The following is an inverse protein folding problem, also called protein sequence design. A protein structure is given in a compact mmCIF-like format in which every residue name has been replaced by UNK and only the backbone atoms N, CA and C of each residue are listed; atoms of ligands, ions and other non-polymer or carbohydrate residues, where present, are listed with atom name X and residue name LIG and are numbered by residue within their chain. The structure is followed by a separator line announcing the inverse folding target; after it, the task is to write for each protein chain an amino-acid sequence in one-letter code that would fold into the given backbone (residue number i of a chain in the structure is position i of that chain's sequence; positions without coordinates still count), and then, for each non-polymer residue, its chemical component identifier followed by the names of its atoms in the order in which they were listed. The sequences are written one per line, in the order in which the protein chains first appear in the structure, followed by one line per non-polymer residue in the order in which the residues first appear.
data_IF_740206655055
#
_entry.id   IF_740206655055
#
_cell.length_a   1.000
_cell.length_b   1.000
_cell.length_c   1.000
_cell.angle_alpha   90.00
_cell.angle_beta   90.00
_cell.angle_gamma   90.00
#
_symmetry.space_group_name_H-M   'P 1'
#
loop_
_entity.id
_entity.type
_entity.pdbx_description
1 polymer ?
#
# COMPACT_ATOMS: atom_id res chain seq x y z
N UNK A 1 -17.11 -49.33 -9.94
CA UNK A 1 -18.31 -48.14 -10.06
C UNK A 1 -17.69 -46.96 -10.14
N UNK A 2 -18.08 -46.35 -10.89
CA UNK A 2 -17.68 -44.97 -10.64
C UNK A 2 -18.29 -44.00 -9.60
N UNK A 3 -17.06 -43.50 -8.79
CA UNK A 3 -17.91 -42.60 -7.63
C UNK A 3 -18.45 -41.89 -8.03
N UNK A 4 -19.83 -41.72 -7.20
CA UNK A 4 -20.17 -40.43 -7.59
C UNK A 4 -20.71 -39.43 -7.26
N UNK A 5 -20.39 -38.02 -8.48
CA UNK A 5 -19.94 -36.86 -7.66
C UNK A 5 -20.14 -36.32 -5.93
N UNK A 6 -21.33 -37.11 -5.85
CA UNK A 6 -21.79 -36.87 -4.60
C UNK A 6 -20.48 -37.52 -2.90
N UNK A 7 -20.13 -38.75 -3.76
CA UNK A 7 -19.19 -39.42 -2.79
C UNK A 7 -17.87 -38.71 -2.88
N UNK A 8 -17.36 -37.87 -4.03
CA UNK A 8 -16.20 -37.38 -3.91
C UNK A 8 -16.39 -36.14 -3.16
N UNK A 9 -17.87 -35.40 -2.58
CA UNK A 9 -17.93 -34.30 -2.30
C UNK A 9 -17.30 -34.50 -0.89
N UNK A 10 -18.32 -36.07 -0.19
CA UNK A 10 -18.01 -36.01 0.78
C UNK A 10 -16.56 -36.42 1.63
N UNK A 11 -15.91 -36.88 0.45
CA UNK A 11 -14.38 -37.16 0.59
C UNK A 11 -13.77 -36.10 0.99
N UNK A 12 -14.06 -34.86 -0.21
CA UNK A 12 -13.20 -33.64 0.27
C UNK A 12 -13.77 -32.96 1.36
N UNK A 13 -14.78 -33.09 2.16
CA UNK A 13 -15.35 -32.29 3.46
C UNK A 13 -14.78 -32.96 4.78
N UNK A 14 -14.40 -34.08 4.42
CA UNK A 14 -14.09 -34.82 5.57
C UNK A 14 -12.18 -34.62 5.42
N UNK A 15 -11.79 -34.29 4.25
CA UNK A 15 -10.40 -33.72 4.29
C UNK A 15 -10.18 -32.45 4.61
N UNK A 16 -11.14 -31.69 4.30
CA UNK A 16 -11.25 -30.26 5.02
C UNK A 16 -11.27 -30.25 6.82
N UNK A 17 -12.22 -31.20 7.14
CA UNK A 17 -12.00 -31.43 8.64
C UNK A 17 -10.94 -31.36 9.52
N UNK A 18 -9.66 -32.24 8.71
CA UNK A 18 -8.83 -32.67 9.36
C UNK A 18 -7.38 -31.64 8.58
N UNK A 19 -7.56 -30.80 7.67
CA UNK A 19 -6.53 -30.25 7.25
C UNK A 19 -6.37 -29.06 8.12
N UNK A 20 -5.13 -28.96 8.77
CA UNK A 20 -4.25 -27.98 9.90
C UNK A 20 -3.62 -27.01 8.47
N UNK A 21 -3.36 -26.90 7.25
CA UNK A 21 -2.79 -26.02 6.33
C UNK A 21 -4.17 -25.16 6.10
N UNK A 22 -3.47 -23.67 6.02
CA UNK A 22 -4.48 -22.71 5.48
C UNK A 22 -4.70 -22.64 4.63
N UNK A 23 -3.55 -23.03 3.85
CA UNK A 23 -3.57 -22.65 2.12
C UNK A 23 -4.68 -23.84 1.42
N UNK A 24 -4.40 -24.99 2.23
CA UNK A 24 -4.62 -26.31 1.49
C UNK A 24 -6.01 -26.21 1.87
N UNK A 25 -6.82 -26.09 3.11
CA UNK A 25 -8.05 -25.63 3.49
C UNK A 25 -8.55 -24.77 2.72
N UNK A 26 -7.99 -23.61 1.72
CA UNK A 26 -8.51 -22.36 0.86
C UNK A 26 -8.61 -23.26 -0.17
N UNK A 27 -8.08 -24.04 -0.85
CA UNK A 27 -8.04 -24.90 -2.18
C UNK A 27 -9.31 -25.88 -2.11
N UNK A 28 -9.27 -26.43 -0.94
CA UNK A 28 -10.20 -27.39 -0.20
C UNK A 28 -11.91 -27.13 -0.43
N UNK A 29 -11.57 -25.77 -0.29
CA UNK A 29 -13.32 -25.08 0.39
C UNK A 29 -13.82 -24.68 -0.90
N UNK A 30 -12.99 -24.44 -2.02
CA UNK A 30 -13.50 -23.62 -3.48
C UNK A 30 -13.22 -24.38 -4.27
N UNK A 31 -12.69 -26.18 -4.17
CA UNK A 31 -13.02 -27.15 -4.65
C UNK A 31 -14.16 -27.56 -4.18
N UNK A 32 -15.12 -27.79 -3.26
CA UNK A 32 -16.15 -28.28 -2.17
C UNK A 32 -17.22 -27.55 -3.40
N UNK A 33 -17.19 -26.24 -3.13
CA UNK A 33 -18.23 -25.30 -3.46
C UNK A 33 -18.49 -25.00 -4.93
N UNK A 34 -17.46 -25.83 -5.90
CA UNK A 34 -17.24 -26.07 -7.42
C UNK A 34 -17.77 -27.38 -7.32
N UNK A 35 -17.84 -28.34 -6.86
CA UNK A 35 -18.36 -29.09 -7.24
C UNK A 35 -20.34 -29.32 -6.37
N UNK A 36 -20.39 -28.24 -5.35
CA UNK A 36 -21.74 -28.21 -5.18
C UNK A 36 -22.31 -27.34 -5.87
N UNK A 37 -22.06 -26.63 -6.97
CA UNK A 37 -22.77 -25.62 -7.46
C UNK A 37 -22.97 -26.26 -8.78
N UNK A 38 -22.12 -27.10 -9.30
CA UNK A 38 -22.27 -28.72 -10.35
C UNK A 38 -23.46 -29.44 -10.42
N UNK A 39 -23.51 -29.47 -9.00
CA UNK A 39 -25.03 -30.78 -8.40
C UNK A 39 -26.19 -29.95 -8.46
N UNK A 40 -26.06 -28.28 -7.74
CA UNK A 40 -27.11 -28.25 -7.48
C UNK A 40 -27.64 -26.33 -8.30
N UNK A 41 -27.59 -26.73 -9.83
CA UNK A 41 -27.90 -25.39 -10.73
C UNK A 41 -28.93 -24.39 -10.44
N UNK A 42 -29.83 -24.80 -9.25
CA UNK A 42 -30.96 -23.97 -9.35
C UNK A 42 -31.39 -23.34 -7.98
N UNK A 43 -30.48 -23.50 -6.99
CA UNK A 43 -30.18 -22.88 -5.73
C UNK A 43 -29.83 -21.21 -6.27
N UNK A 44 -30.69 -20.20 -5.65
CA UNK A 44 -30.33 -18.77 -5.49
C UNK A 44 -28.64 -18.56 -4.88
N UNK A 45 -28.05 -17.82 -5.57
CA UNK A 45 -26.81 -17.18 -5.57
C UNK A 45 -27.01 -16.30 -4.10
N UNK A 46 -27.36 -16.44 -2.94
CA UNK A 46 -27.32 -15.38 -2.06
C UNK A 46 -26.50 -15.86 -1.08
N UNK A 47 -25.14 -15.24 -0.81
CA UNK A 47 -24.47 -15.40 0.26
C UNK A 47 -23.28 -14.58 -0.04
N UNK A 48 -22.26 -15.47 -1.30
CA UNK A 48 -20.98 -14.94 -1.68
C UNK A 48 -20.28 -13.62 -2.11
N UNK A 49 -21.69 -13.19 -2.78
CA UNK A 49 -21.35 -11.68 -3.97
C UNK A 49 -21.79 -10.81 -2.81
N UNK A 50 -22.32 -10.53 -2.11
CA UNK A 50 -22.61 -9.39 -0.07
C UNK A 50 -21.22 -8.93 0.43
N UNK A 51 -20.85 -9.90 0.58
CA UNK A 51 -19.32 -9.43 1.01
C UNK A 51 -17.99 -8.98 0.21
N UNK A 52 -18.22 -8.69 -0.85
CA UNK A 52 -17.15 -8.05 -1.70
C UNK A 52 -17.82 -6.45 -1.86
N UNK A 53 -19.52 -6.86 -2.68
CA UNK A 53 -19.89 -5.41 -2.71
C UNK A 53 -19.89 -4.44 -1.28
N UNK A 54 -20.22 -5.01 -0.26
CA UNK A 54 -20.18 -4.41 1.04
C UNK A 54 -19.03 -3.62 1.32
N UNK A 55 -17.95 -4.06 0.97
CA UNK A 55 -16.34 -3.73 1.51
C UNK A 55 -16.04 -2.35 0.12
N UNK A 56 -16.68 -2.87 -0.65
CA UNK A 56 -16.29 -1.19 -1.49
C UNK A 56 -17.47 -0.18 -1.05
N UNK A 57 -18.92 -0.47 -0.58
CA UNK A 57 -19.72 0.41 -0.34
C UNK A 57 -19.28 1.16 0.55
N UNK A 58 -18.58 0.45 2.22
CA UNK A 58 -17.95 1.14 3.05
C UNK A 58 -16.68 1.85 3.11
N UNK A 59 -16.05 1.02 1.84
CA UNK A 59 -14.72 1.83 1.59
C UNK A 59 -14.84 3.34 1.29
N UNK A 60 -16.06 3.69 0.39
CA UNK A 60 -16.69 4.73 -0.14
C UNK A 60 -16.92 5.84 1.40
N UNK A 61 -18.04 5.25 1.72
CA UNK A 61 -18.61 5.69 3.09
C UNK A 61 -17.39 6.55 4.18
N UNK A 62 -16.49 5.45 4.13
CA UNK A 62 -15.28 5.87 5.34
C UNK A 62 -14.42 6.95 4.54
N UNK A 63 -14.72 7.09 3.20
CA UNK A 63 -13.38 7.91 2.64
C UNK A 63 -14.47 9.61 2.61
N UNK A 64 -15.97 9.32 2.47
CA UNK A 64 -16.21 10.30 2.46
C UNK A 64 -16.40 11.10 3.92
N UNK A 65 -16.22 10.25 4.71
CA UNK A 65 -16.47 10.79 6.33
C UNK A 65 -15.26 11.60 6.44
N UNK A 66 -13.56 10.79 6.02
CA UNK A 66 -12.53 11.25 6.23
C UNK A 66 -11.96 12.33 5.86
N UNK A 67 -13.04 13.03 4.32
CA UNK A 67 -13.09 13.73 3.13
C UNK A 67 -13.41 15.14 4.16
N UNK A 68 -14.88 14.80 4.99
CA UNK A 68 -15.82 15.88 5.49
C UNK A 68 -14.43 16.42 7.12
N UNK A 69 -13.80 15.23 7.63
CA UNK A 69 -13.62 15.48 8.72
C UNK A 69 -12.15 16.56 8.30
N UNK A 70 -11.43 16.30 7.09
CA UNK A 70 -10.22 17.11 7.07
C UNK A 70 -11.00 18.52 6.33
N UNK A 71 -11.70 18.89 5.96
CA UNK A 71 -12.19 19.72 5.40
C UNK A 71 -12.98 20.87 6.45
N UNK A 72 -12.92 20.17 7.37
CA UNK A 72 -13.44 20.73 8.78
C UNK A 72 -12.61 21.01 9.68
N UNK A 73 -11.37 20.68 10.00
CA UNK A 73 -10.33 20.79 10.65
C UNK A 73 -9.84 21.84 9.93
N UNK A 74 -9.19 21.77 8.27
CA UNK A 74 -8.76 22.86 7.86
C UNK A 74 -9.60 24.17 7.90
N UNK A 75 -10.86 24.49 7.81
CA UNK A 75 -11.73 25.29 8.21
C UNK A 75 -11.68 26.02 9.76
N UNK A 76 -11.22 24.71 10.76
CA UNK A 76 -10.68 25.33 12.11
C UNK A 76 -9.76 26.10 12.42
N UNK A 77 -8.31 25.83 11.40
CA UNK A 77 -6.83 26.25 11.83
C UNK A 77 -7.13 27.70 11.15
N UNK A 78 -8.31 27.91 10.00
CA UNK A 78 -7.57 28.68 8.90
C UNK A 78 -7.85 30.32 10.30
N UNK A 79 -8.82 30.04 11.31
CA UNK A 79 -9.17 31.14 11.69
C UNK A 79 -8.49 31.59 13.10
N UNK A 80 -7.39 31.11 13.30
CA UNK A 80 -6.80 32.04 14.29
C UNK A 80 -4.78 32.62 13.79
N UNK A 81 -5.00 32.53 12.25
CA UNK A 81 -3.60 33.39 12.08
C UNK A 81 -3.85 34.69 11.17
N UNK A 82 -3.80 36.24 11.93
CA UNK A 82 -3.90 36.79 11.25
C UNK A 82 -3.26 38.85 11.74
N UNK A 83 -1.98 38.60 12.39
CA UNK A 83 -1.34 39.60 12.47
C UNK A 83 0.06 39.83 12.54
N UNK A 84 0.76 40.05 11.25
CA UNK A 84 2.40 40.14 10.60
C UNK A 84 2.52 41.05 11.72
N UNK A 85 3.83 41.17 12.67
CA UNK A 85 4.84 42.45 13.18
C UNK A 85 5.63 43.22 12.62
N UNK A 86 5.06 44.61 13.14
CA UNK A 86 5.41 45.60 11.97
C UNK A 86 7.39 46.06 12.70
N UNK A 87 7.64 46.13 11.23
CA UNK A 87 9.10 46.30 11.24
C UNK A 87 9.46 48.21 11.82
N UNK A 88 10.46 48.07 13.12
CA UNK A 88 11.32 49.51 13.33
C UNK A 88 12.82 49.50 13.10
N UNK A 89 13.43 49.90 12.68
CA UNK A 89 14.78 50.01 11.93
C UNK A 89 15.37 50.61 13.49
N UNK A 90 16.72 50.09 14.20
CA UNK A 90 17.63 50.92 14.53
C UNK A 90 19.27 49.96 14.73
N UNK A 91 19.86 49.89 13.75
CA UNK A 91 21.49 50.22 13.99
C UNK A 91 22.30 50.88 15.25
N UNK A 92 23.69 50.93 15.14
CA UNK A 92 24.15 49.80 16.07
C UNK A 92 25.03 50.11 17.17
N UNK A 93 25.40 49.38 18.18
CA UNK A 93 27.00 49.62 19.09
C UNK A 93 27.68 48.13 19.52
N UNK A 94 28.61 48.46 19.27
CA UNK A 94 29.34 47.50 19.44
C UNK A 94 29.93 47.47 21.09
N UNK A 95 30.45 46.27 21.15
CA UNK A 95 31.39 45.72 22.19
C UNK A 95 31.58 44.22 22.45
N UNK A 96 32.95 43.75 22.49
CA UNK A 96 33.89 43.21 22.74
C UNK A 96 33.52 41.64 23.41
N UNK A 97 34.65 40.50 22.82
CA UNK A 97 34.70 39.31 23.20
C UNK A 97 35.56 39.55 24.34
N UNK A 98 35.79 38.46 25.65
CA UNK A 98 36.79 37.95 26.00
C UNK A 98 36.74 36.44 26.29
N UNK A 99 37.87 35.83 25.60
CA UNK A 99 38.14 34.20 25.78
C UNK A 99 38.38 33.81 27.18
N UNK A 100 38.18 32.38 27.42
CA UNK A 100 39.17 31.82 28.22
C UNK A 100 39.40 30.24 28.71
N UNK A 101 39.99 29.79 27.93
CA UNK A 101 40.27 28.19 28.26
C UNK A 101 40.57 27.84 29.37
N UNK A 102 40.52 26.28 30.06
CA UNK A 102 40.98 25.34 29.79
C UNK A 102 40.97 23.99 30.61
N UNK A 103 41.26 22.76 30.60
CA UNK A 103 40.69 21.45 30.24
C UNK A 103 40.50 20.54 31.60
N UNK A 104 40.11 19.21 31.95
CA UNK A 104 40.19 18.45 32.62
C UNK A 104 39.97 16.63 31.63
N UNK A 105 40.73 16.14 32.15
CA UNK A 105 41.52 14.58 31.55
C UNK A 105 40.74 13.61 32.38
N UNK A 106 41.02 12.09 31.71
CA UNK A 106 40.32 11.34 32.10
C UNK A 106 40.33 10.17 33.06
N UNK A 107 39.43 9.64 33.89
CA UNK A 107 39.64 8.47 34.77
C UNK A 107 39.16 7.09 34.26
N UNK A 108 39.81 6.14 34.36
CA UNK A 108 39.42 4.79 33.69
C UNK A 108 39.02 3.86 35.10
N UNK A 109 37.94 2.75 34.49
CA UNK A 109 37.73 1.69 35.07
C UNK A 109 36.43 1.15 35.92
N UNK A 110 35.61 0.68 35.39
CA UNK A 110 34.40 -0.55 35.05
C UNK A 110 34.28 -1.19 36.46
N UNK A 111 33.67 -2.21 36.66
CA UNK A 111 32.18 -2.80 35.43
C UNK A 111 31.15 -3.23 35.96
N UNK A 112 29.91 -2.62 36.03
CA UNK A 112 28.65 -3.09 35.80
C UNK A 112 28.00 -3.54 34.78
N UNK A 113 27.35 -4.98 34.52
CA UNK A 113 26.97 -5.61 33.21
C UNK A 113 25.36 -4.50 33.61
N UNK A 114 24.73 -3.73 32.91
CA UNK A 114 23.40 -3.37 31.97
C UNK A 114 23.28 -3.65 31.09
N UNK A 115 22.20 -4.42 30.54
CA UNK A 115 21.59 -4.77 29.53
C UNK A 115 21.35 -3.77 28.61
N UNK A 116 22.44 -4.02 27.65
CA UNK A 116 22.31 -2.67 26.54
C UNK A 116 21.03 -2.63 25.59
N UNK A 117 20.01 -2.34 26.54
CA UNK A 117 18.83 -2.11 26.12
C UNK A 117 19.11 -1.41 25.02
N UNK A 118 19.71 -1.17 23.71
CA UNK A 118 20.06 -0.05 22.64
C UNK A 118 18.83 0.68 21.96
N UNK A 119 18.63 2.16 21.94
CA UNK A 119 17.57 2.72 21.74
C UNK A 119 16.83 2.30 20.79
N UNK A 120 15.93 1.46 20.08
CA UNK A 120 15.52 1.36 18.93
C UNK A 120 15.12 2.38 18.58
N UNK A 121 16.03 3.22 17.19
CA UNK A 121 15.58 4.46 17.03
C UNK A 121 14.59 4.22 16.15
N UNK A 122 13.58 5.05 16.34
CA UNK A 122 12.36 5.51 16.12
C UNK A 122 11.71 5.33 14.41
N UNK A 123 13.38 5.43 13.79
CA UNK A 123 13.15 5.07 12.92
C UNK A 123 13.16 4.02 11.62
N UNK A 124 13.58 2.71 12.71
CA UNK A 124 13.19 1.37 12.06
C UNK A 124 12.25 0.68 12.23
N UNK A 125 11.95 -0.20 11.26
CA UNK A 125 10.99 -1.28 11.73
C UNK A 125 11.40 -2.30 12.78
N UNK A 126 10.37 -2.99 13.05
CA UNK A 126 10.47 -4.17 13.84
C UNK A 126 11.11 -5.20 13.14
N UNK A 127 11.25 -5.90 13.68
CA UNK A 127 12.27 -7.32 13.28
C UNK A 127 10.91 -8.45 13.03
N UNK A 128 9.24 -8.07 13.44
CA UNK A 128 8.40 -8.79 13.25
C UNK A 128 7.83 -8.17 11.70
N UNK A 129 8.21 -6.90 11.44
CA UNK A 129 7.21 -5.95 10.33
C UNK A 129 7.88 -6.63 9.38
N UNK A 130 9.41 -6.73 9.70
CA UNK A 130 10.56 -6.92 8.32
C UNK A 130 10.42 -8.69 7.88
N UNK A 131 10.38 -9.31 8.87
CA UNK A 131 9.72 -10.50 9.24
C UNK A 131 8.41 -10.90 8.05
N UNK A 132 7.27 -9.70 8.38
CA UNK A 132 5.79 -10.15 7.92
C UNK A 132 5.99 -9.37 6.47
N UNK A 133 6.50 -8.48 6.02
CA UNK A 133 6.76 -7.82 4.82
C UNK A 133 7.46 -9.15 3.73
N UNK A 134 8.26 -9.77 4.54
CA UNK A 134 8.78 -11.10 3.51
C UNK A 134 8.33 -11.90 3.37
N UNK A 135 6.93 -12.57 4.02
CA UNK A 135 5.97 -13.33 4.03
C UNK A 135 5.13 -12.97 3.27
N UNK A 136 5.06 -12.43 2.88
CA UNK A 136 3.32 -11.97 1.65
C UNK A 136 4.19 -12.34 0.33
N UNK A 137 3.40 -13.18 -0.50
CA UNK A 137 3.65 -13.66 -1.65
C UNK A 137 2.29 -13.28 -2.45
N UNK A 138 2.63 -12.51 -3.69
CA UNK A 138 1.90 -12.17 -4.71
C UNK A 138 1.18 -13.75 -5.43
N UNK A 139 -0.38 -13.94 -5.17
CA UNK A 139 -1.01 -15.23 -5.22
C UNK A 139 -0.99 -15.00 -7.12
N UNK A 140 -1.09 -16.16 -7.31
CA UNK A 140 -1.05 -16.92 -8.83
C UNK A 140 -2.58 -16.29 -9.71
N UNK A 141 -3.42 -16.35 -9.18
CA UNK A 141 -5.27 -15.80 -9.35
C UNK A 141 -4.66 -14.16 -9.55
N UNK A 142 -3.59 -13.73 -9.40
CA UNK A 142 -4.00 -11.84 -9.49
C UNK A 142 -3.25 -11.70 -11.19
N UNK A 143 -2.88 -12.81 -12.02
CA UNK A 143 -2.42 -12.89 -13.22
C UNK A 143 -4.05 -13.15 -14.45
N UNK A 144 -4.93 -13.50 -13.31
CA UNK A 144 -6.30 -13.78 -14.12
C UNK A 144 -7.08 -12.78 -14.37
N UNK A 145 -6.59 -11.18 -13.78
CA UNK A 145 -6.82 -9.86 -13.67
C UNK A 145 -6.36 -9.43 -15.13
N UNK A 146 -7.30 -8.57 -16.01
CA UNK A 146 -6.73 -7.48 -17.17
C UNK A 146 -5.45 -7.14 -17.08
N UNK A 147 -4.67 -7.48 -17.95
CA UNK A 147 -3.22 -7.01 -18.48
C UNK A 147 -3.51 -5.88 -18.84
N UNK A 148 -2.62 -4.81 -18.39
CA UNK A 148 -2.37 -3.40 -19.04
C UNK A 148 -1.13 -3.11 -19.45
N UNK A 149 -1.13 -2.33 -20.45
CA UNK A 149 0.24 -1.57 -21.10
C UNK A 149 0.26 0.12 -20.26
N UNK A 150 2.14 -0.24 -19.45
CA UNK A 150 2.02 0.99 -19.25
C UNK A 150 3.59 1.11 -18.78
N UNK A 151 4.13 2.47 -18.75
CA UNK A 151 5.62 2.84 -18.13
C UNK A 151 5.62 3.53 -17.20
N UNK A 152 6.71 3.66 -16.15
CA UNK A 152 6.91 4.44 -14.94
C UNK A 152 7.82 5.52 -15.47
N UNK A 153 7.68 6.54 -14.77
CA UNK A 153 8.40 7.61 -14.99
C UNK A 153 8.64 8.71 -13.47
N UNK A 154 10.21 7.89 -12.75
CA UNK A 154 10.91 8.41 -12.42
C UNK A 154 11.90 8.75 -12.18
N UNK A 155 12.76 9.65 -10.82
CA UNK A 155 14.09 9.58 -11.04
C UNK A 155 14.79 8.60 -10.81
N UNK A 156 16.53 9.00 -11.31
CA UNK A 156 16.82 7.81 -11.63
C UNK A 156 17.13 6.74 -10.02
N UNK A 157 17.39 7.24 -9.42
CA UNK A 157 17.74 7.05 -7.52
C UNK A 157 16.41 6.36 -7.00
N UNK A 158 15.12 6.58 -7.61
CA UNK A 158 13.41 6.02 -6.94
C UNK A 158 13.39 4.03 -7.37
N UNK A 159 12.74 3.78 -6.24
CA UNK A 159 12.88 2.75 -5.95
C UNK A 159 11.50 1.64 -6.01
N UNK A 160 10.76 2.59 -5.21
CA UNK A 160 9.48 2.61 -4.95
C UNK A 160 8.91 3.24 -5.48
N UNK A 161 8.35 2.40 -6.83
CA UNK A 161 7.90 3.04 -8.30
C UNK A 161 6.00 2.42 -8.10
N UNK A 162 5.63 3.67 -7.73
CA UNK A 162 4.10 3.81 -7.63
C UNK A 162 2.91 3.63 -7.86
N UNK A 163 3.19 4.18 -9.25
CA UNK A 163 2.66 4.87 -10.25
C UNK A 163 2.75 4.01 -11.85
N UNK A 164 2.55 4.14 -13.08
CA UNK A 164 2.63 4.21 -13.85
C UNK A 164 1.33 4.83 -15.47
N UNK A 165 2.41 5.06 -16.63
CA UNK A 165 0.82 5.90 -17.23
C UNK A 165 1.21 5.15 -18.52
N UNK A 166 -0.19 5.03 -19.66
CA UNK A 166 -0.10 5.23 -21.06
C UNK A 166 -1.56 5.52 -21.39
N UNK A 167 -0.80 6.11 -22.96
CA UNK A 167 -1.65 6.73 -23.42
C UNK A 167 -2.01 6.18 -25.07
N UNK A 168 -3.04 6.08 -25.08
CA UNK A 168 -3.77 5.10 -26.29
C UNK A 168 -4.18 6.40 -27.45
N UNK A 169 -4.24 7.37 -28.23
CA UNK A 169 -4.50 7.93 -29.06
C UNK A 169 -6.32 7.33 -29.64
N UNK A 170 -6.92 7.72 -30.08
CA UNK A 170 -8.43 7.33 -30.55
C UNK A 170 -8.84 8.25 -31.56
N UNK A 171 -9.61 7.66 -32.70
CA UNK A 171 -10.46 8.67 -33.98
C UNK A 171 -10.94 10.02 -33.25
N UNK A 172 -11.42 9.78 -32.28
CA UNK A 172 -12.39 11.01 -31.77
C UNK A 172 -11.56 11.61 -30.20
N UNK A 173 -10.34 11.10 -29.93
CA UNK A 173 -9.50 11.48 -28.56
C UNK A 173 -8.37 10.61 -28.06
N UNK A 174 -8.14 10.22 -26.99
CA UNK A 174 -7.60 9.39 -26.57
C UNK A 174 -8.19 8.71 -25.30
N UNK A 175 -7.33 7.43 -24.89
CA UNK A 175 -7.33 6.75 -23.34
C UNK A 175 -6.28 6.70 -22.98
N UNK A 176 -6.32 7.74 -22.09
CA UNK A 176 -5.07 7.80 -20.61
C UNK A 176 -5.03 6.59 -19.72
N UNK A 177 -4.93 5.97 -18.86
CA UNK A 177 -4.40 4.94 -18.38
C UNK A 177 -3.42 5.48 -16.94
N UNK A 178 -4.10 5.65 -16.11
CA UNK A 178 -2.98 5.67 -14.36
C UNK A 178 -2.82 4.59 -13.99
N UNK A 179 -2.01 3.63 -13.63
CA UNK A 179 -1.80 2.89 -12.69
C UNK A 179 -1.01 3.00 -11.91
N UNK A 180 -1.93 2.40 -10.49
CA UNK A 180 -1.53 2.68 -9.41
C UNK A 180 -1.02 1.38 -8.48
N UNK A 181 0.14 0.54 -7.60
CA UNK A 181 0.37 -0.37 -7.04
C UNK A 181 -0.51 -0.35 -6.34
N UNK A 182 -1.46 -1.62 -6.31
CA UNK A 182 -1.94 -2.21 -5.28
C UNK A 182 -1.96 -3.11 -3.96
N UNK A 183 -1.46 -1.78 -3.17
CA UNK A 183 -1.07 -2.07 -1.34
C UNK A 183 -1.91 -2.54 -1.04
N UNK A 184 -3.23 -2.60 -1.22
CA UNK A 184 -4.38 -3.26 -0.60
C UNK A 184 -4.70 -4.76 -0.89
N UNK A 185 -3.68 -5.10 -2.02
CA UNK A 185 -3.98 -6.65 -2.17
C UNK A 185 -3.30 -7.62 -1.03
N UNK A 186 -1.79 -6.62 -0.83
CA UNK A 186 -0.72 -7.22 -0.20
C UNK A 186 -0.70 -6.77 1.55
N UNK A 187 -1.87 -6.23 1.93
CA UNK A 187 -1.51 -5.45 3.16
C UNK A 187 -2.68 -5.50 3.80
N UNK A 188 -3.31 -6.64 4.64
CA UNK A 188 -4.85 -6.85 4.92
C UNK A 188 -5.07 -5.58 6.13
N UNK A 189 -6.15 -4.87 6.47
CA UNK A 189 -6.39 -4.06 7.25
C UNK A 189 -6.17 -4.72 8.81
N UNK A 190 -5.83 -4.23 9.85
CA UNK A 190 -6.05 -4.65 10.89
C UNK A 190 -3.90 -5.54 10.79
N UNK A 191 -3.17 -6.00 9.93
CA UNK A 191 -2.32 -6.59 10.19
C UNK A 191 -0.98 -6.05 10.27
N UNK A 192 -0.17 -6.45 10.85
CA UNK A 192 1.24 -5.90 11.66
C UNK A 192 1.80 -4.54 10.66
N UNK A 193 1.83 -4.98 9.39
CA UNK A 193 1.74 -4.23 8.38
C UNK A 193 1.05 -2.71 8.10
N UNK A 194 -0.20 -3.07 8.35
CA UNK A 194 -1.30 -1.80 8.40
C UNK A 194 -1.08 -1.15 9.64
N UNK A 195 -0.52 -1.24 10.87
CA UNK A 195 -0.49 -0.55 11.66
C UNK A 195 0.87 0.16 11.74
N UNK A 196 2.12 -0.49 11.45
CA UNK A 196 3.14 -0.19 10.91
C UNK A 196 2.86 1.17 9.76
N UNK A 197 2.37 0.97 8.61
CA UNK A 197 1.88 1.95 7.82
C UNK A 197 1.33 2.96 8.78
N UNK A 198 0.06 3.26 9.28
CA UNK A 198 -0.75 3.48 9.85
C UNK A 198 0.08 4.78 11.18
N UNK A 199 0.62 3.68 11.56
CA UNK A 199 1.70 4.95 12.61
C UNK A 199 3.13 5.69 11.91
N UNK A 200 3.24 5.19 10.48
CA UNK A 200 4.27 6.22 10.21
C UNK A 200 3.75 6.98 9.22
N UNK A 201 2.67 7.11 9.11
CA UNK A 201 1.41 7.88 8.11
C UNK A 201 2.16 7.91 6.34
N UNK A 202 3.38 8.28 6.26
CA UNK A 202 4.37 8.54 4.94
C UNK A 202 5.63 8.37 4.88
N UNK A 203 5.85 8.46 3.83
CA UNK A 203 7.14 8.36 3.26
C UNK A 203 8.41 9.31 3.67
N UNK A 204 9.07 9.60 5.03
CA UNK A 204 9.96 10.72 4.71
C UNK A 204 10.92 11.46 4.41
N UNK A 205 10.80 12.29 3.59
CA UNK A 205 12.22 12.33 3.11
C UNK A 205 13.41 12.94 3.40
N UNK A 206 14.68 12.85 3.46
CA UNK A 206 15.52 13.93 3.85
C UNK A 206 16.84 13.66 2.54
N UNK A 207 17.58 15.09 3.01
CA UNK A 207 18.39 15.11 2.04
C UNK A 207 19.45 13.69 2.15
N UNK A 208 19.45 13.43 2.66
CA UNK A 208 20.32 12.07 2.83
C UNK A 208 19.84 10.63 2.57
N UNK A 209 18.52 10.42 1.94
CA UNK A 209 17.68 9.03 1.95
C UNK A 209 16.57 9.21 2.52
N UNK A 210 15.88 8.32 2.22
CA UNK A 210 14.49 8.45 3.36
C UNK A 210 14.16 7.10 4.20
N UNK A 211 13.02 7.79 5.07
CA UNK A 211 12.45 6.88 5.66
C UNK A 211 11.14 6.18 5.41
N UNK A 212 10.76 5.31 4.92
CA UNK A 212 10.00 4.69 3.91
C UNK A 212 8.21 4.44 5.21
N UNK A 213 7.79 4.34 4.09
CA UNK A 213 6.21 4.48 5.35
C UNK A 213 6.14 3.19 5.23
N UNK A 214 6.70 1.68 4.16
CA UNK A 214 6.49 0.36 4.34
C UNK A 214 8.12 -0.22 4.57
N UNK A 215 8.41 -1.03 4.96
CA UNK A 215 9.52 -1.90 4.93
C UNK A 215 10.01 -2.06 3.04
N UNK A 216 11.48 -1.65 2.79
CA UNK A 216 11.65 -1.91 1.64
C UNK A 216 11.68 -3.48 1.05
N UNK A 217 11.57 -4.45 1.36
CA UNK A 217 11.07 -5.75 0.85
C UNK A 217 9.36 -6.11 -0.10
N UNK A 218 8.64 -4.98 0.62
CA UNK A 218 7.68 -4.39 0.42
C UNK A 218 7.60 -3.59 -0.89
N UNK A 219 7.78 -2.30 -0.68
CA UNK A 219 7.69 -0.63 -1.11
C UNK A 219 9.01 -0.94 -2.56
N UNK A 220 9.71 -1.58 -2.43
CA UNK A 220 10.82 -1.50 -3.76
C UNK A 220 11.18 -2.54 -4.64
N UNK A 221 10.16 -3.80 -4.03
CA UNK A 221 10.04 -4.89 -4.51
C UNK A 221 8.98 -5.35 -5.00
N UNK A 222 8.31 -5.96 -3.90
CA UNK A 222 6.72 -6.45 -4.20
C UNK A 222 5.46 -5.33 -4.51
N UNK A 223 5.44 -4.36 -4.71
CA UNK A 223 4.64 -3.48 -4.78
C UNK A 223 5.29 -2.54 -6.19
N UNK A 224 6.37 -2.15 -6.57
CA UNK A 224 7.03 -1.37 -7.00
C UNK A 224 6.83 -1.75 -8.85
N UNK A 225 6.31 -0.64 -9.17
CA UNK A 225 6.52 -1.52 -10.45
C UNK A 225 7.63 -1.27 -11.48
N UNK A 226 8.14 -2.21 -11.27
CA UNK A 226 9.56 -2.86 -12.02
C UNK A 226 9.13 -2.74 -13.45
N UNK A 227 10.27 -2.20 -13.94
CA UNK A 227 10.23 -2.71 -15.77
C UNK A 227 9.96 -4.48 -15.64
N UNK A 228 9.85 -5.08 -16.42
CA UNK A 228 9.35 -6.41 -17.36
C UNK A 228 9.21 -7.30 -15.83
N UNK A 229 8.27 -7.10 -14.75
CA UNK A 229 8.20 -7.36 -13.37
C UNK A 229 6.60 -7.43 -13.09
N UNK A 230 5.80 -8.39 -13.60
CA UNK A 230 4.57 -8.48 -12.88
C UNK A 230 3.90 -7.86 -12.00
N UNK A 231 2.74 -6.71 -11.67
CA UNK A 231 2.67 -5.97 -10.72
C UNK A 231 1.11 -6.12 -10.70
N UNK A 232 0.21 -6.67 -9.68
CA UNK A 232 -1.30 -5.74 -9.07
C UNK A 232 -1.32 -4.26 -9.16
N UNK A 233 -2.30 -3.83 -10.17
CA UNK A 233 -2.24 -2.77 -10.02
C UNK A 233 -4.16 -2.28 -10.07
N UNK A 234 -3.92 -0.76 -9.56
CA UNK A 234 -5.74 -0.90 -9.35
C UNK A 234 -5.44 0.96 -11.02
N UNK A 235 -6.04 0.39 -11.68
CA UNK A 235 -5.67 1.10 -13.17
C UNK A 235 -7.15 2.10 -13.34
N UNK A 236 -6.46 3.54 -13.33
CA UNK A 236 -7.96 4.54 -13.63
C UNK A 236 -7.84 5.06 -15.35
N UNK A 237 -8.68 4.21 -15.85
CA UNK A 237 -8.93 4.57 -17.25
C UNK A 237 -9.90 5.89 -17.77
N UNK A 238 -8.93 6.33 -18.41
CA UNK A 238 -10.00 7.77 -18.85
C UNK A 238 -10.19 8.23 -20.05
N UNK A 239 -11.47 7.91 -20.75
CA UNK A 239 -11.60 8.60 -22.03
C UNK A 239 -11.67 10.04 -22.25
N UNK A 240 -10.66 10.28 -23.29
CA UNK A 240 -10.34 11.54 -23.64
C UNK A 240 -11.06 12.08 -25.12
N UNK A 241 -11.81 13.27 -25.11
CA UNK A 241 -12.22 13.59 -26.32
C UNK A 241 -10.99 14.68 -26.84
N UNK A 242 -11.66 15.14 -28.10
CA UNK A 242 -10.21 15.80 -29.19
C UNK A 242 -9.84 16.84 -28.03
N UNK A 243 -10.51 17.38 -27.73
CA UNK A 243 -10.17 18.94 -26.90
C UNK A 243 -9.85 18.38 -25.76
N UNK A 244 -9.25 17.03 -25.32
CA UNK A 244 -8.94 16.26 -23.66
C UNK A 244 -9.86 16.89 -22.88
N UNK A 245 -11.08 16.89 -22.79
CA UNK A 245 -12.17 16.98 -21.95
C UNK A 245 -12.90 15.08 -21.69
N UNK A 246 -12.80 15.28 -20.40
CA UNK A 246 -12.93 14.10 -19.67
C UNK A 246 -14.39 13.79 -20.26
N UNK A 247 -14.57 12.27 -20.77
CA UNK A 247 -15.99 11.73 -20.94
C UNK A 247 -16.40 10.71 -20.48
N UNK A 248 -15.11 9.85 -19.85
CA UNK A 248 -15.28 8.77 -19.02
C UNK A 248 -14.06 8.24 -18.21
N UNK A 249 -14.72 7.67 -17.00
CA UNK A 249 -13.83 7.14 -16.11
C UNK A 249 -14.12 5.91 -15.70
N UNK A 250 -13.12 5.06 -15.80
CA UNK A 250 -13.53 3.71 -15.11
C UNK A 250 -12.35 3.40 -14.39
N UNK A 251 -12.61 2.48 -12.99
CA UNK A 251 -11.87 1.99 -12.29
C UNK A 251 -11.48 0.73 -12.23
N UNK A 252 -10.52 -0.07 -11.99
CA UNK A 252 -10.85 -1.99 -11.84
C UNK A 252 -9.32 -2.42 -11.33
N UNK A 253 -9.83 -3.61 -11.23
CA UNK A 253 -8.37 -4.19 -10.61
C UNK A 253 -7.64 -4.71 -11.53
N UNK A 254 -6.19 -4.81 -12.38
CA UNK A 254 -5.65 -5.43 -13.03
C UNK A 254 -3.71 -5.68 -12.64
N UNK A 255 -3.55 -6.17 -13.46
CA UNK A 255 -1.75 -6.09 -13.35
C UNK A 255 -1.36 -5.71 -14.87
N UNK A 256 0.05 -5.42 -14.49
CA UNK A 256 0.86 -4.53 -15.20
C UNK A 256 2.65 -5.13 -14.90
N UNK A 257 2.69 -5.22 -16.48
CA UNK A 257 4.31 -5.59 -16.23
C UNK A 257 4.83 -4.33 -17.13
N UNK A 258 5.41 -3.23 -16.25
CA UNK A 258 6.33 -1.63 -17.03
C UNK A 258 7.06 -2.43 -17.99
N UNK A 259 6.63 -1.66 -19.36
CA UNK A 259 7.79 -1.59 -20.74
C UNK A 259 9.10 -1.34 -20.58
N UNK A 260 8.80 -0.06 -19.52
CA UNK A 260 9.76 0.88 -19.56
C UNK A 260 10.36 1.45 -17.91
N UNK A 261 11.05 1.54 -17.65
CA UNK A 261 11.29 2.63 -16.43
C UNK A 261 12.23 3.54 -16.83
#
# INVERSE_FOLDING_TARGET
MPSTTTDKLNQLRSQLQECTNPTAAKLLRSTIAKLESQLNPNQPQAQVTKAKSSKIAQRKAALKESQKQAEQTASQQQRTTLKPPSLKKDEPKTEAIPQNEKPISPTQDNPKAKTEVTPQSKNRFSSQAIAASKQLVLADDLWQRPQVQGITIDGPDSRDLDDAIWIEPTDSGAILSVHIADVSELIEVGSILDEVAIARTTTRYFSMGNSPMLPRPLSEDKLSLLESQKRPTLTIQITLDANAQIMNVEIFESWLASQKR
#
